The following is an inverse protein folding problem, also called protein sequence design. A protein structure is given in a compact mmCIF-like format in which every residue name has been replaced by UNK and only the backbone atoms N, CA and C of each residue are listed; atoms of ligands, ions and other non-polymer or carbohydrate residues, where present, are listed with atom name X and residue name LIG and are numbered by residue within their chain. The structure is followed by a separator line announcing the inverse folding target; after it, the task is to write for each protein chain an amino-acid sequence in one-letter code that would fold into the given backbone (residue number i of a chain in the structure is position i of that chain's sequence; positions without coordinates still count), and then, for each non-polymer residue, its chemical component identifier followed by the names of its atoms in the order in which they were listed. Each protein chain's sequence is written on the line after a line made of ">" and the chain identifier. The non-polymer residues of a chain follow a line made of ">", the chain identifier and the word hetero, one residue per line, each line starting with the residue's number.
data_IF_925527398865
#
_entry.id   IF_925527398865
#
_cell.length_a   1.000
_cell.length_b   1.000
_cell.length_c   1.000
_cell.angle_alpha   90.00
_cell.angle_beta   90.00
_cell.angle_gamma   90.00
#
_symmetry.space_group_name_H-M   'P 1'
#
loop_
_entity.id
_entity.type
_entity.pdbx_description
1 polymer ?
#
# COMPACT_ATOMS: atom_id res chain seq x y z
N UNK A 1 -0.09 -98.57 -44.08
CA UNK A 1 0.99 -98.20 -44.63
C UNK A 1 1.56 -96.69 -43.98
N UNK A 2 3.03 -96.43 -43.75
CA UNK A 2 3.31 -94.97 -43.61
C UNK A 2 2.86 -94.05 -42.96
N UNK A 3 3.46 -93.50 -41.54
CA UNK A 3 4.84 -93.50 -40.94
C UNK A 3 5.13 -92.15 -41.05
N UNK A 4 5.28 -91.42 -40.25
CA UNK A 4 6.43 -90.43 -39.87
C UNK A 4 6.23 -89.37 -38.85
N UNK A 5 6.97 -89.79 -37.54
CA UNK A 5 7.68 -89.01 -37.01
C UNK A 5 7.68 -87.78 -36.02
N UNK A 6 7.68 -87.89 -35.23
CA UNK A 6 7.89 -86.93 -33.72
C UNK A 6 9.04 -86.26 -34.29
N UNK A 7 8.85 -84.33 -33.90
CA UNK A 7 9.78 -83.65 -33.63
C UNK A 7 9.56 -82.66 -32.07
N UNK A 8 10.05 -83.26 -30.98
CA UNK A 8 9.60 -81.98 -29.53
C UNK A 8 10.53 -80.91 -29.83
N UNK A 9 10.31 -79.88 -29.92
CA UNK A 9 10.65 -78.69 -29.62
C UNK A 9 10.23 -78.32 -28.26
N UNK A 10 11.27 -78.05 -27.28
CA UNK A 10 10.86 -77.35 -25.79
C UNK A 10 11.42 -75.74 -25.98
N UNK A 11 10.06 -75.18 -26.03
CA UNK A 11 10.23 -73.76 -26.02
C UNK A 11 10.21 -73.24 -24.42
N UNK A 12 11.51 -72.79 -23.76
CA UNK A 12 11.69 -71.86 -22.48
C UNK A 12 11.14 -70.78 -22.65
N UNK A 13 10.03 -70.14 -21.86
CA UNK A 13 9.66 -69.24 -21.45
C UNK A 13 10.31 -68.60 -20.27
N UNK A 14 10.99 -67.44 -21.02
CA UNK A 14 11.99 -66.33 -20.39
C UNK A 14 10.43 -65.48 -19.96
N UNK A 15 10.60 -65.18 -18.69
CA UNK A 15 9.31 -64.06 -17.78
C UNK A 15 10.42 -63.01 -17.78
N UNK A 16 10.41 -62.05 -18.69
CA UNK A 16 10.73 -60.56 -18.50
C UNK A 16 10.01 -60.03 -17.42
N UNK A 17 10.46 -60.01 -16.36
CA UNK A 17 9.60 -59.16 -14.95
C UNK A 17 10.11 -57.79 -15.38
N UNK A 18 9.31 -57.30 -15.78
CA UNK A 18 9.76 -55.28 -16.20
C UNK A 18 9.63 -54.47 -14.86
N UNK A 19 10.61 -54.50 -14.22
CA UNK A 19 10.46 -53.65 -12.59
C UNK A 19 10.33 -52.03 -13.44
N UNK A 20 8.84 -51.67 -13.39
CA UNK A 20 8.32 -50.14 -13.82
C UNK A 20 9.47 -49.59 -12.20
N UNK A 21 10.45 -49.07 -12.17
CA UNK A 21 10.80 -48.07 -11.26
C UNK A 21 9.89 -47.09 -11.42
N UNK A 22 8.77 -46.71 -10.93
CA UNK A 22 8.38 -45.58 -11.39
C UNK A 22 9.06 -43.93 -10.27
N UNK A 23 9.86 -43.81 -10.82
CA UNK A 23 10.93 -42.59 -10.68
C UNK A 23 9.92 -41.59 -10.32
N UNK A 24 9.49 -41.43 -8.94
CA UNK A 24 8.44 -40.26 -8.48
C UNK A 24 9.59 -38.57 -8.38
N UNK A 25 9.62 -38.32 -9.85
CA UNK A 25 10.20 -36.89 -9.78
C UNK A 25 9.61 -36.16 -8.50
N UNK A 26 10.29 -35.85 -7.63
CA UNK A 26 9.79 -35.48 -6.51
C UNK A 26 10.47 -34.06 -7.15
N UNK A 27 8.98 -33.04 -7.47
CA UNK A 27 9.32 -31.78 -8.12
C UNK A 27 9.61 -31.02 -7.21
N UNK A 28 10.05 -30.34 -7.58
CA UNK A 28 11.32 -29.64 -6.62
C UNK A 28 10.53 -28.32 -6.55
N UNK A 29 10.42 -28.50 -5.21
CA UNK A 29 9.16 -27.23 -4.62
C UNK A 29 9.77 -26.34 -5.05
N UNK A 30 8.70 -25.38 -5.69
CA UNK A 30 9.22 -23.68 -6.53
C UNK A 30 9.74 -22.94 -5.21
N UNK A 31 10.50 -22.62 -5.34
CA UNK A 31 11.11 -21.32 -4.58
C UNK A 31 9.69 -20.53 -3.80
N UNK A 32 9.69 -20.27 -2.45
CA UNK A 32 8.74 -19.35 -2.33
C UNK A 32 8.55 -18.10 -2.77
N UNK A 33 7.65 -17.47 -2.51
CA UNK A 33 7.34 -16.48 -2.84
C UNK A 33 7.89 -14.94 -2.48
N UNK A 34 8.64 -14.06 -2.98
CA UNK A 34 9.77 -13.21 -2.51
C UNK A 34 8.61 -11.91 -2.94
N UNK A 35 8.36 -10.97 -2.24
CA UNK A 35 7.87 -9.92 -2.20
C UNK A 35 8.32 -8.57 -3.23
N UNK A 36 7.90 -7.66 -3.64
CA UNK A 36 8.45 -6.81 -4.24
C UNK A 36 8.39 -5.69 -3.17
N UNK A 37 9.70 -4.93 -3.49
CA UNK A 37 9.48 -3.31 -2.68
C UNK A 37 8.71 -2.53 -3.82
N UNK A 38 7.57 -1.73 -3.10
CA UNK A 38 7.08 -0.82 -3.43
C UNK A 38 7.47 -0.02 -3.87
N UNK A 39 8.56 0.50 -2.48
CA UNK A 39 9.00 1.90 -2.62
C UNK A 39 10.04 1.82 -1.61
N UNK A 40 11.28 2.55 -2.22
CA UNK A 40 12.23 2.55 -1.62
C UNK A 40 12.43 4.28 -1.38
N UNK A 41 11.92 5.01 0.01
CA UNK A 41 11.56 6.55 0.23
C UNK A 41 12.89 7.07 0.95
N UNK A 42 12.99 8.32 0.96
CA UNK A 42 14.22 8.88 1.27
C UNK A 42 13.27 10.13 2.48
N UNK A 43 13.68 10.84 2.88
CA UNK A 43 12.84 11.64 4.07
C UNK A 43 14.50 12.47 3.86
N UNK A 44 14.05 13.81 3.35
CA UNK A 44 14.63 14.82 3.27
C UNK A 44 14.16 16.23 4.18
N UNK A 45 15.15 16.65 4.57
CA UNK A 45 14.56 18.37 5.33
C UNK A 45 14.91 19.23 3.76
N UNK A 46 13.76 19.78 3.51
CA UNK A 46 14.11 20.51 2.40
C UNK A 46 14.48 22.09 2.47
N UNK A 47 15.13 22.47 1.92
CA UNK A 47 15.52 23.61 1.87
C UNK A 47 15.22 24.65 0.45
N UNK A 48 14.59 25.42 0.40
CA UNK A 48 13.55 25.95 -0.60
C UNK A 48 14.98 26.67 -1.77
N UNK A 49 15.64 27.05 -0.76
CA UNK A 49 17.32 28.03 -1.87
C UNK A 49 17.96 26.89 -2.65
N UNK A 50 18.21 25.74 -1.80
CA UNK A 50 19.05 24.23 -2.05
C UNK A 50 18.06 22.80 -2.48
N UNK A 51 16.93 23.43 -2.48
CA UNK A 51 16.08 21.88 -3.53
C UNK A 51 16.48 20.78 -4.04
N UNK A 52 17.02 21.71 -5.38
CA UNK A 52 17.39 20.99 -6.89
C UNK A 52 18.82 20.04 -5.88
N UNK A 53 20.03 20.44 -5.47
CA UNK A 53 20.55 19.74 -5.47
C UNK A 53 20.58 19.06 -4.07
N UNK A 54 19.65 19.22 -3.18
CA UNK A 54 19.39 18.21 -1.88
C UNK A 54 18.15 17.07 -2.70
N UNK A 55 17.50 17.30 -3.40
CA UNK A 55 16.58 16.22 -4.67
C UNK A 55 17.79 15.22 -5.00
N UNK A 56 18.60 15.21 -6.02
CA UNK A 56 19.90 15.09 -6.55
C UNK A 56 20.44 14.52 -5.85
N UNK A 57 20.84 14.88 -4.65
CA UNK A 57 21.31 14.09 -3.48
C UNK A 57 20.60 12.61 -3.31
N UNK A 58 19.55 12.86 -3.13
CA UNK A 58 18.94 11.82 -2.15
C UNK A 58 18.12 10.89 -3.70
N UNK A 59 18.59 11.16 -4.90
CA UNK A 59 18.02 10.52 -5.60
C UNK A 59 19.38 9.61 -6.29
N UNK A 60 20.16 10.10 -5.66
CA UNK A 60 22.14 9.14 -5.83
C UNK A 60 21.60 7.85 -4.82
N UNK A 61 21.56 8.45 -3.82
CA UNK A 61 21.16 7.51 -2.40
C UNK A 61 20.33 6.50 -3.45
N UNK A 62 18.76 6.96 -3.71
CA UNK A 62 17.60 6.31 -3.71
C UNK A 62 17.87 5.36 -5.08
N UNK A 63 18.82 5.61 -6.40
CA UNK A 63 19.64 4.66 -7.16
C UNK A 63 20.28 4.07 -6.90
N UNK A 64 21.30 4.21 -5.90
CA UNK A 64 22.34 2.93 -5.40
C UNK A 64 21.72 2.35 -4.81
N UNK A 65 20.54 2.35 -3.80
CA UNK A 65 19.38 1.64 -3.15
C UNK A 65 18.50 0.72 -4.04
N UNK A 66 17.95 1.01 -4.78
CA UNK A 66 17.07 0.22 -6.12
C UNK A 66 18.29 -1.05 -7.02
N UNK A 67 19.58 -0.63 -7.16
CA UNK A 67 20.63 -1.16 -7.62
C UNK A 67 20.51 -2.66 -6.30
N UNK A 68 20.78 -2.04 -5.43
CA UNK A 68 21.52 -3.06 -4.58
C UNK A 68 20.45 -3.74 -4.32
N UNK A 69 18.91 -3.67 -4.12
CA UNK A 69 18.09 -4.71 -3.83
C UNK A 69 17.31 -5.62 -5.34
N UNK A 70 17.89 -4.70 -6.10
CA UNK A 70 17.49 -5.78 -7.78
C UNK A 70 18.93 -6.67 -7.92
N UNK A 71 20.04 -6.38 -7.37
CA UNK A 71 21.35 -7.60 -7.43
C UNK A 71 20.97 -8.58 -6.31
N UNK A 72 20.05 -7.98 -5.36
CA UNK A 72 19.55 -9.02 -4.00
C UNK A 72 18.02 -9.92 -4.61
N UNK A 73 17.98 -9.90 -5.87
CA UNK A 73 16.75 -10.43 -6.14
C UNK A 73 15.27 -9.97 -5.81
N UNK A 74 15.52 -8.95 -5.61
CA UNK A 74 13.94 -7.83 -5.10
C UNK A 74 13.78 -6.93 -6.89
N UNK A 75 12.37 -7.25 -7.24
CA UNK A 75 12.05 -5.74 -7.76
C UNK A 75 11.61 -4.73 -6.81
N UNK A 76 12.31 -3.57 -7.24
CA UNK A 76 12.16 -1.86 -6.54
C UNK A 76 11.12 -1.60 -7.90
N UNK A 77 9.28 -0.96 -7.46
CA UNK A 77 8.85 -0.46 -7.99
C UNK A 77 9.12 1.36 -8.34
N UNK A 78 8.99 1.68 -7.25
CA UNK A 78 9.03 3.13 -6.79
C UNK A 78 10.34 3.48 -5.93
N UNK A 79 11.02 4.46 -6.72
CA UNK A 79 11.80 5.19 -5.83
C UNK A 79 10.87 6.74 -5.27
N UNK A 80 11.26 7.10 -4.07
CA UNK A 80 10.22 8.35 -3.36
C UNK A 80 10.97 9.02 -2.71
N UNK A 81 10.78 10.63 -2.63
CA UNK A 81 11.30 11.65 -1.72
C UNK A 81 9.67 12.09 -0.89
N UNK A 82 10.15 12.05 0.51
CA UNK A 82 9.39 12.91 1.04
C UNK A 82 9.86 13.78 1.97
N UNK A 83 9.43 15.29 2.43
CA UNK A 83 9.81 16.45 3.16
C UNK A 83 9.06 16.26 4.21
N UNK A 84 9.25 17.17 5.18
CA UNK A 84 8.27 18.28 6.05
C UNK A 84 7.45 18.60 5.63
N UNK A 85 6.24 19.04 6.04
CA UNK A 85 5.23 20.06 6.06
C UNK A 85 5.98 20.93 5.33
N UNK A 86 5.27 21.03 3.58
CA UNK A 86 6.04 22.26 3.04
C UNK A 86 5.49 23.50 3.29
N UNK A 87 4.71 24.31 4.21
CA UNK A 87 4.41 25.09 4.72
C UNK A 87 5.98 25.85 5.65
N UNK A 88 6.40 24.55 6.01
CA UNK A 88 7.73 25.11 6.35
C UNK A 88 8.92 25.55 5.63
N UNK A 89 8.79 25.27 4.24
CA UNK A 89 9.59 25.99 3.45
C UNK A 89 9.21 26.25 2.34
N UNK A 90 7.92 26.59 2.44
CA UNK A 90 7.25 27.76 1.64
C UNK A 90 7.02 29.24 2.09
N UNK A 91 6.97 29.49 3.58
CA UNK A 91 7.20 30.60 4.29
C UNK A 91 7.42 31.21 4.05
N UNK A 92 6.17 32.67 3.85
CA UNK A 92 6.74 33.90 3.39
C UNK A 92 7.05 33.93 2.01
N UNK A 93 6.08 33.04 0.77
CA UNK A 93 5.93 33.17 -0.21
C UNK A 93 4.61 33.27 -0.52
N UNK A 94 3.68 34.33 -1.47
CA UNK A 94 3.04 34.37 -1.82
C UNK A 94 2.03 33.05 -2.20
N UNK A 95 0.43 32.79 -2.42
CA UNK A 95 0.10 31.49 -2.67
C UNK A 95 0.41 31.41 -4.48
N UNK A 96 0.65 32.38 -5.40
CA UNK A 96 1.15 32.14 -6.53
C UNK A 96 2.55 31.87 -6.72
N UNK A 97 3.62 32.09 -5.93
CA UNK A 97 4.83 32.13 -5.77
C UNK A 97 4.77 30.35 -5.32
N UNK A 98 3.84 29.95 -4.02
CA UNK A 98 4.30 28.63 -3.82
C UNK A 98 3.55 27.64 -5.35
N UNK A 99 2.55 28.45 -5.71
CA UNK A 99 1.83 27.29 -6.62
C UNK A 99 3.60 27.30 -7.85
N UNK A 100 4.06 27.91 -8.38
CA UNK A 100 4.85 28.24 -9.51
C UNK A 100 6.23 27.41 -8.85
N UNK A 101 6.32 27.25 -7.18
CA UNK A 101 7.86 26.51 -7.00
C UNK A 101 7.09 24.89 -6.91
N UNK A 102 5.87 24.95 -6.53
CA UNK A 102 5.96 23.04 -7.14
C UNK A 102 5.25 23.00 -8.55
N UNK A 103 4.88 23.61 -9.18
CA UNK A 103 5.00 23.44 -10.49
C UNK A 103 6.37 22.81 -10.91
N UNK A 104 7.51 23.67 -10.60
CA UNK A 104 8.56 23.63 -10.89
C UNK A 104 9.27 21.78 -10.37
N UNK A 105 8.71 21.71 -9.20
CA UNK A 105 9.50 20.93 -8.35
C UNK A 105 8.32 19.29 -9.19
N UNK A 106 7.28 19.60 -9.53
CA UNK A 106 6.25 18.37 -10.07
C UNK A 106 7.35 18.12 -11.30
N UNK A 107 7.48 19.10 -12.23
CA UNK A 107 8.43 18.95 -13.35
C UNK A 107 9.39 17.99 -13.43
N UNK A 108 10.36 18.69 -11.94
CA UNK A 108 11.85 17.82 -11.65
C UNK A 108 11.23 16.65 -11.58
N UNK A 109 10.44 16.31 -10.40
CA UNK A 109 9.94 14.68 -10.17
C UNK A 109 9.85 14.10 -11.74
N UNK A 110 8.96 14.34 -12.52
CA UNK A 110 8.31 13.72 -13.91
C UNK A 110 10.01 13.28 -14.01
N UNK A 111 11.01 14.59 -14.64
CA UNK A 111 11.89 14.38 -15.53
C UNK A 111 12.83 13.16 -15.10
N UNK A 112 13.05 13.54 -13.41
CA UNK A 112 14.04 12.55 -12.91
C UNK A 112 13.24 11.33 -12.49
N UNK A 113 12.09 11.03 -12.81
CA UNK A 113 11.28 9.76 -12.25
C UNK A 113 11.11 9.16 -11.03
N UNK A 114 10.47 10.20 -10.16
CA UNK A 114 10.24 10.00 -8.64
C UNK A 114 9.30 10.46 -8.62
N UNK A 115 8.00 9.83 -6.86
CA UNK A 115 6.81 10.51 -6.63
C UNK A 115 7.52 11.37 -5.27
N UNK A 116 7.04 11.95 -5.22
CA UNK A 116 7.12 13.42 -4.24
C UNK A 116 6.38 13.73 -3.04
N UNK A 117 6.13 12.97 -1.72
CA UNK A 117 5.22 13.57 -0.67
C UNK A 117 5.70 15.18 -0.02
N UNK A 118 4.75 16.22 0.03
CA UNK A 118 5.31 17.40 0.18
C UNK A 118 4.85 17.65 1.89
N UNK A 119 4.60 16.35 2.16
CA UNK A 119 4.01 16.19 3.72
C UNK A 119 2.87 17.10 4.27
N UNK A 120 2.19 16.61 5.24
CA UNK A 120 0.29 17.41 5.32
C UNK A 120 0.72 19.19 5.55
N UNK A 121 -1.10 19.17 4.56
CA UNK A 121 -0.72 20.40 5.31
C UNK A 121 -1.09 21.06 6.18
N UNK A 122 -2.02 20.77 7.25
CA UNK A 122 -1.86 20.71 8.48
C UNK A 122 -1.32 19.66 9.62
N UNK A 123 -0.20 19.20 10.23
CA UNK A 123 -0.21 18.71 11.00
C UNK A 123 -1.09 19.01 12.18
N UNK A 124 -1.37 19.92 13.33
CA UNK A 124 -2.14 20.05 14.06
C UNK A 124 -3.31 20.66 13.71
N UNK A 125 -4.43 20.56 14.56
CA UNK A 125 -5.77 21.00 14.98
C UNK A 125 -5.36 23.09 14.36
N UNK A 126 -4.18 23.10 15.25
CA UNK A 126 -4.43 24.92 15.54
C UNK A 126 -3.49 25.20 13.90
N UNK A 127 -3.06 24.87 13.25
CA UNK A 127 -2.89 24.92 11.74
C UNK A 127 -3.52 25.44 10.85
N UNK A 128 -2.42 26.67 9.87
CA UNK A 128 -3.98 27.39 9.08
C UNK A 128 -4.42 26.73 7.91
N UNK A 129 -5.62 26.48 7.88
CA UNK A 129 -6.61 26.03 6.80
C UNK A 129 -6.03 26.39 5.57
N UNK A 130 -5.89 27.89 5.46
CA UNK A 130 -5.43 28.00 3.62
C UNK A 130 -4.68 27.19 3.36
N UNK A 131 -3.45 26.16 4.40
CA UNK A 131 -2.26 25.75 3.34
C UNK A 131 -3.12 24.61 3.18
N UNK A 132 -4.37 24.19 3.90
CA UNK A 132 -5.40 22.90 3.39
C UNK A 132 -5.87 23.41 1.74
N UNK A 133 -6.11 24.61 1.30
CA UNK A 133 -6.64 25.04 0.08
C UNK A 133 -5.76 24.99 -1.11
N UNK A 134 -4.33 25.67 -0.58
CA UNK A 134 -3.10 25.54 -1.22
C UNK A 134 -2.82 24.06 -1.42
N UNK A 135 -2.78 23.07 -0.39
CA UNK A 135 -2.48 21.67 -0.83
C UNK A 135 -3.45 21.41 -2.04
N UNK A 136 -4.34 21.59 -2.15
CA UNK A 136 -6.21 21.47 -2.93
C UNK A 136 -5.43 21.63 -4.28
N UNK A 137 -5.01 22.88 -4.32
CA UNK A 137 -4.85 23.38 -6.03
C UNK A 137 -3.51 22.95 -6.00
N UNK A 138 -2.44 22.69 -5.28
CA UNK A 138 -1.44 22.10 -5.92
C UNK A 138 -1.27 20.53 -6.24
N UNK A 139 -2.18 19.90 -5.80
CA UNK A 139 -2.71 18.37 -5.75
C UNK A 139 -3.69 18.35 -7.48
N UNK A 140 -4.18 19.26 -7.54
CA UNK A 140 -5.11 19.19 -9.13
C UNK A 140 -4.40 19.40 -10.35
N UNK A 141 -3.43 20.06 -9.59
CA UNK A 141 -2.17 20.46 -11.08
C UNK A 141 -0.88 19.62 -11.52
N UNK A 142 -0.62 18.78 -10.53
CA UNK A 142 0.68 18.32 -10.40
C UNK A 142 0.17 16.73 -10.55
N UNK A 143 1.64 16.21 -11.21
CA UNK A 143 1.40 14.38 -11.85
C UNK A 143 2.02 13.64 -10.81
N UNK A 144 2.86 14.00 -9.84
CA UNK A 144 3.84 13.36 -8.89
C UNK A 144 3.55 13.54 -7.40
N UNK A 145 3.13 14.77 -7.40
CA UNK A 145 3.06 15.15 -5.73
C UNK A 145 1.98 14.43 -5.41
N UNK A 146 2.12 14.33 -3.93
CA UNK A 146 1.28 14.02 -2.94
C UNK A 146 1.11 14.40 -1.62
N UNK A 147 0.03 14.42 -0.94
CA UNK A 147 0.07 15.32 0.09
C UNK A 147 -1.40 14.69 1.40
N UNK A 148 -0.98 15.19 2.81
CA UNK A 148 -1.90 14.78 3.56
C UNK A 148 -2.71 16.00 4.50
N UNK A 149 -3.54 15.54 4.76
CA UNK A 149 -3.79 16.58 6.09
C UNK A 149 -3.70 15.19 7.47
N UNK A 150 -3.76 15.74 8.92
CA UNK A 150 -3.13 15.23 9.50
C UNK A 150 -4.79 15.18 10.87
N UNK A 151 -5.66 14.49 10.48
CA UNK A 151 -7.14 14.27 11.17
C UNK A 151 -7.81 14.15 12.79
N UNK A 152 -6.21 13.77 13.61
CA UNK A 152 -5.69 13.10 14.42
C UNK A 152 -4.18 12.95 14.85
N UNK A 153 -3.74 13.41 16.14
CA UNK A 153 -2.57 13.25 17.06
C UNK A 153 -3.04 12.86 17.88
N UNK A 154 -1.71 12.73 18.96
CA UNK A 154 -1.47 12.80 20.56
C UNK A 154 -2.45 13.32 21.15
N UNK A 155 -2.48 14.30 20.27
CA UNK A 155 -3.48 15.19 21.41
C UNK A 155 -4.92 15.27 20.85
N UNK A 156 -5.53 14.45 20.47
CA UNK A 156 -6.75 13.97 20.14
C UNK A 156 -7.25 13.94 18.57
N UNK A 157 -8.54 14.38 18.57
CA UNK A 157 -9.46 14.26 16.93
C UNK A 157 -9.16 16.01 16.64
N UNK A 158 -9.09 15.84 15.67
CA UNK A 158 -8.34 17.39 14.86
C UNK A 158 -9.70 17.66 14.28
N UNK A 159 -10.73 18.24 14.46
CA UNK A 159 -11.97 19.12 13.87
C UNK A 159 -12.11 19.79 13.13
N UNK A 160 -11.21 20.77 12.67
CA UNK A 160 -10.54 21.66 12.27
C UNK A 160 -9.71 21.09 10.58
N UNK A 161 -8.82 20.12 11.13
CA UNK A 161 -8.81 19.53 10.00
C UNK A 161 -9.20 18.59 9.44
N UNK A 162 -9.91 17.85 10.27
CA UNK A 162 -10.96 16.69 9.29
C UNK A 162 -12.00 18.28 8.37
N UNK A 163 -12.54 18.70 8.64
CA UNK A 163 -12.86 19.98 7.66
C UNK A 163 -12.54 20.30 6.23
N UNK A 164 -11.40 20.95 6.82
CA UNK A 164 -10.21 20.83 5.83
C UNK A 164 -10.13 19.83 4.82
N UNK A 165 -9.93 18.77 5.24
CA UNK A 165 -9.71 17.22 4.51
C UNK A 165 -10.79 17.25 3.46
N UNK A 166 -12.00 17.86 4.05
CA UNK A 166 -13.16 17.45 3.08
C UNK A 166 -13.39 18.24 2.25
N UNK A 167 -12.87 19.36 2.23
CA UNK A 167 -12.88 20.54 1.35
C UNK A 167 -11.90 20.33 0.38
N UNK A 168 -10.62 19.81 1.00
CA UNK A 168 -9.76 19.59 -0.32
C UNK A 168 -10.22 18.17 -1.25
N UNK A 169 -10.72 17.17 -0.38
CA UNK A 169 -11.63 16.54 -0.91
C UNK A 169 -12.36 16.51 -2.32
N UNK A 170 -13.09 17.09 -1.59
CA UNK A 170 -14.38 18.41 -3.22
C UNK A 170 -13.85 18.95 -3.87
N UNK A 171 -12.76 19.56 -3.43
CA UNK A 171 -11.92 20.22 -4.48
C UNK A 171 -11.38 19.32 -5.56
N UNK A 172 -10.60 18.21 -5.13
CA UNK A 172 -9.48 17.35 -5.71
C UNK A 172 -10.95 17.23 -6.99
N UNK A 173 -12.52 16.48 -6.36
CA UNK A 173 -13.25 15.96 -7.04
C UNK A 173 -13.57 17.00 -8.49
N UNK A 174 -13.63 18.32 -8.33
CA UNK A 174 -14.47 18.92 -9.18
C UNK A 174 -13.27 19.66 -9.96
N UNK A 175 -11.75 19.14 -9.72
CA UNK A 175 -10.57 20.03 -10.22
C UNK A 175 -9.82 19.12 -11.29
N UNK A 176 -10.11 17.71 -11.28
CA UNK A 176 -9.11 16.87 -11.49
C UNK A 176 -9.82 15.85 -12.78
N UNK A 177 -10.04 15.50 -13.87
CA UNK A 177 -10.06 13.94 -14.07
C UNK A 177 -10.67 12.79 -13.43
N UNK A 178 -12.11 12.86 -13.90
CA UNK A 178 -13.26 11.97 -12.50
C UNK A 178 -13.03 11.96 -11.37
N UNK A 179 -12.40 13.38 -10.52
CA UNK A 179 -12.03 13.09 -9.32
C UNK A 179 -10.81 12.48 -8.81
N UNK A 180 -9.96 11.87 -9.96
CA UNK A 180 -9.05 10.88 -9.98
C UNK A 180 -7.76 11.75 -8.67
N UNK A 181 -7.36 13.17 -8.47
CA UNK A 181 -6.56 13.71 -7.54
C UNK A 181 -6.81 13.41 -6.53
N UNK A 182 -7.77 12.80 -6.06
CA UNK A 182 -8.08 12.26 -4.45
C UNK A 182 -7.48 11.03 -4.27
N UNK A 183 -6.07 10.40 -5.12
CA UNK A 183 -5.57 8.93 -5.44
C UNK A 183 -4.37 9.65 -4.11
N UNK A 184 -3.75 10.96 -5.06
CA UNK A 184 -2.42 11.44 -4.57
C UNK A 184 -2.76 12.28 -3.11
N UNK A 185 -4.00 12.29 -2.48
CA UNK A 185 -4.66 13.02 -1.12
C UNK A 185 -5.08 11.96 -0.18
N UNK A 186 -4.72 12.14 1.18
CA UNK A 186 -5.15 11.50 2.16
C UNK A 186 -5.49 12.20 3.35
N UNK A 187 -6.23 12.07 4.25
CA UNK A 187 -6.70 12.31 5.60
C UNK A 187 -5.94 11.29 6.70
N UNK A 188 -5.06 11.48 7.36
CA UNK A 188 -4.34 10.75 8.11
C UNK A 188 -4.48 10.87 9.55
N UNK A 189 -4.68 10.15 10.58
CA UNK A 189 -5.14 9.72 11.51
C UNK A 189 -3.75 9.08 12.46
N UNK A 190 -2.99 9.23 13.44
CA UNK A 190 -2.34 8.70 14.09
C UNK A 190 -0.80 8.47 13.13
N UNK A 191 -1.02 8.77 11.97
CA UNK A 191 0.42 7.89 11.08
C UNK A 191 1.85 8.71 11.55
N UNK A 192 2.82 7.66 11.83
CA UNK A 192 4.05 8.42 12.37
C UNK A 192 4.63 9.09 11.20
N UNK A 193 5.86 9.65 11.48
CA UNK A 193 6.35 10.60 10.69
C UNK A 193 7.72 9.14 10.50
N UNK A 194 8.21 9.23 9.30
CA UNK A 194 9.01 8.57 8.54
C UNK A 194 8.09 7.07 7.88
N UNK A 195 7.16 7.25 7.78
CA UNK A 195 6.13 5.99 7.02
C UNK A 195 6.18 6.22 5.38
N UNK A 196 6.58 5.24 4.99
CA UNK A 196 7.04 5.30 3.14
C UNK A 196 6.08 4.66 2.44
N UNK A 197 4.63 4.75 3.22
CA UNK A 197 3.40 4.70 1.88
C UNK A 197 3.06 5.68 1.69
N UNK A 198 2.69 6.12 0.90
CA UNK A 198 1.90 7.03 -0.01
C UNK A 198 0.66 7.59 0.15
N UNK A 199 -0.16 8.46 -0.08
CA UNK A 199 0.10 9.72 0.12
C UNK A 199 0.55 10.41 2.17
N UNK A 200 -0.01 9.45 2.67
CA UNK A 200 0.45 9.81 4.11
C UNK A 200 1.83 9.92 4.66
N UNK A 201 2.74 9.81 4.01
CA UNK A 201 4.30 10.03 3.94
C UNK A 201 4.77 11.46 4.42
N UNK A 202 5.55 11.58 5.16
CA UNK A 202 5.99 13.09 6.17
C UNK A 202 7.28 12.92 6.84
N UNK A 203 8.19 14.12 6.88
CA UNK A 203 9.19 13.96 8.03
C UNK A 203 9.04 14.73 9.28
N UNK A 204 9.31 14.32 10.24
CA UNK A 204 9.42 15.53 11.39
C UNK A 204 10.88 15.33 11.69
N UNK A 205 12.16 16.51 12.25
CA UNK A 205 13.25 16.24 13.15
C UNK A 205 14.37 16.04 11.59
N UNK A 206 15.35 15.56 11.44
CA UNK A 206 16.60 15.73 10.75
C UNK A 206 15.93 14.74 9.40
N UNK A 207 16.76 15.04 8.67
CA UNK A 207 16.64 14.91 7.05
C UNK A 207 17.81 13.55 7.04
N UNK A 208 18.13 13.08 5.93
CA UNK A 208 18.62 11.83 5.38
C UNK A 208 18.40 10.64 6.06
N UNK A 209 16.86 10.17 6.08
CA UNK A 209 16.23 9.13 6.14
C UNK A 209 15.91 7.98 5.30
N UNK A 210 15.45 6.75 5.14
CA UNK A 210 15.02 6.18 4.19
C UNK A 210 14.21 5.02 5.04
N UNK A 211 13.10 4.67 3.97
CA UNK A 211 12.32 3.27 4.83
C UNK A 211 11.58 2.58 3.45
N UNK A 212 11.33 1.87 4.34
CA UNK A 212 10.98 0.45 2.89
C UNK A 212 9.45 0.58 3.35
N UNK A 213 8.90 0.18 1.57
CA UNK A 213 7.36 -0.30 2.02
C UNK A 213 7.35 -1.50 0.88
N UNK A 214 6.87 -2.35 1.00
CA UNK A 214 6.40 -3.74 0.23
C UNK A 214 5.00 -3.69 -0.12
N UNK A 215 5.07 -4.87 -1.63
CA UNK A 215 3.97 -5.14 -2.49
C UNK A 215 4.35 -6.67 -1.85
N UNK A 216 3.34 -7.31 -0.83
CA UNK A 216 3.51 -8.68 -0.44
C UNK A 216 2.11 -9.75 -0.37
N UNK A 217 1.40 -9.02 -1.44
CA UNK A 217 -0.27 -9.96 -1.19
C UNK A 217 0.19 -11.52 -1.52
N UNK A 218 1.52 -11.64 -2.62
CA UNK A 218 1.23 -12.76 -3.43
C UNK A 218 2.02 -13.50 -2.19
N UNK A 219 2.85 -12.88 -1.28
CA UNK A 219 3.54 -14.13 -0.52
C UNK A 219 2.17 -14.43 0.84
N UNK A 220 1.74 -13.23 1.11
CA UNK A 220 0.01 -13.55 1.81
C UNK A 220 -0.61 -14.55 1.64
N UNK A 221 -1.02 -14.60 0.00
CA UNK A 221 -1.93 -16.01 -0.75
C UNK A 221 -0.46 -16.84 -0.63
N UNK A 222 0.56 -17.16 -1.04
CA UNK A 222 1.17 -18.51 -0.78
C UNK A 222 1.02 -19.05 0.74
N UNK A 223 1.39 -17.77 1.80
CA UNK A 223 1.36 -18.17 2.98
C UNK A 223 -0.37 -18.50 3.46
N UNK A 224 -1.18 -18.45 3.03
CA UNK A 224 -2.59 -19.21 3.40
C UNK A 224 -3.11 -19.98 2.93
N UNK A 225 -2.44 -20.51 1.45
CA UNK A 225 -2.74 -21.16 0.52
C UNK A 225 -2.65 -22.81 1.04
N UNK A 226 -3.27 -23.52 1.19
CA UNK A 226 -2.80 -25.22 2.26
C UNK A 226 -2.50 -25.18 3.28
N UNK A 227 -2.62 -23.81 4.29
CA UNK A 227 -2.90 -23.63 5.96
C UNK A 227 -3.74 -24.42 6.29
N UNK A 228 -4.09 -25.03 7.36
CA UNK A 228 -5.11 -26.18 7.69
C UNK A 228 -5.82 -25.40 8.89
N UNK A 229 -4.79 -24.38 9.55
CA UNK A 229 -5.78 -23.47 10.66
C UNK A 229 -5.41 -22.41 10.44
N UNK A 230 -5.64 -21.55 11.35
CA UNK A 230 -5.45 -20.02 11.48
C UNK A 230 -3.90 -20.19 12.01
N UNK A 231 -3.75 -20.54 13.14
CA UNK A 231 -2.43 -20.46 13.74
C UNK A 231 -1.41 -21.17 12.99
N UNK A 232 -1.49 -22.19 11.73
CA UNK A 232 -0.35 -22.22 10.88
C UNK A 232 -0.35 -21.33 9.80
N UNK A 233 -1.35 -20.73 9.41
CA UNK A 233 -1.87 -19.51 8.37
C UNK A 233 -0.69 -18.47 9.07
N UNK A 234 -1.03 -18.13 9.86
CA UNK A 234 -0.09 -17.28 11.02
C UNK A 234 1.27 -17.01 11.17
N UNK A 235 1.89 -18.84 11.55
CA UNK A 235 3.29 -19.09 11.34
C UNK A 235 4.15 -19.18 9.91
N UNK A 236 3.22 -19.71 9.29
CA UNK A 236 3.68 -19.71 7.91
C UNK A 236 3.64 -18.41 7.34
N UNK A 237 3.17 -17.85 7.63
CA UNK A 237 3.23 -15.88 6.76
C UNK A 237 4.27 -15.82 7.83
N UNK A 238 4.36 -15.18 8.92
CA UNK A 238 5.66 -14.86 9.93
C UNK A 238 6.66 -15.24 9.37
N UNK A 239 6.76 -16.80 8.90
CA UNK A 239 7.90 -17.55 8.49
C UNK A 239 8.33 -16.80 6.87
N UNK A 240 7.69 -16.90 6.19
CA UNK A 240 8.20 -16.84 4.61
C UNK A 240 8.26 -15.39 4.39
N UNK A 241 7.79 -14.06 4.85
CA UNK A 241 7.93 -12.76 4.90
C UNK A 241 8.65 -12.15 5.32
N UNK A 242 9.05 -12.88 6.89
CA UNK A 242 9.90 -12.61 7.65
C UNK A 242 11.57 -13.22 7.64
N UNK A 243 11.93 -14.02 6.47
CA UNK A 243 13.09 -14.48 6.34
C UNK A 243 13.53 -13.17 5.09
N UNK A 244 12.42 -12.86 4.36
CA UNK A 244 12.97 -11.48 3.44
C UNK A 244 12.82 -10.28 3.88
N UNK A 245 11.87 -10.25 4.70
CA UNK A 245 12.17 -8.73 5.53
C UNK A 245 13.96 -8.93 6.27
N UNK A 246 13.90 -10.16 6.86
CA UNK A 246 15.51 -9.77 7.39
C UNK A 246 16.51 -9.71 6.21
N UNK A 247 16.31 -10.17 5.22
CA UNK A 247 17.25 -10.23 4.13
C UNK A 247 17.32 -8.91 3.76
N UNK A 248 16.02 -7.84 3.32
CA UNK A 248 15.93 -6.28 2.72
C UNK A 248 16.75 -5.89 4.32
N UNK A 249 15.99 -5.70 5.15
CA UNK A 249 16.28 -5.00 6.05
C UNK A 249 18.28 -5.17 6.52
N UNK A 250 18.90 -6.59 6.24
CA UNK A 250 20.05 -6.42 5.99
C UNK A 250 20.74 -5.52 5.33
N UNK A 251 19.90 -5.51 4.12
CA UNK A 251 20.98 -4.55 2.87
C UNK A 251 20.07 -3.25 2.81
N UNK A 252 19.05 -2.98 3.80
CA UNK A 252 19.01 -1.45 4.37
C UNK A 252 20.04 -0.85 5.37
N UNK A 253 20.10 -1.88 6.33
CA UNK A 253 21.55 -1.33 7.28
C UNK A 253 22.69 -1.37 6.19
N UNK A 254 22.80 -1.89 5.68
CA UNK A 254 24.69 -1.89 4.74
C UNK A 254 24.79 -0.35 3.99
N UNK A 255 23.25 -0.12 3.65
CA UNK A 255 23.38 1.01 2.66
C UNK A 255 23.36 2.16 3.44
N UNK A 256 22.82 2.33 4.74
CA UNK A 256 22.88 3.21 5.96
C UNK A 256 24.11 3.33 6.23
N UNK A 257 25.25 2.67 6.60
CA UNK A 257 25.94 2.95 7.23
C UNK A 257 27.20 3.20 5.75
N UNK A 258 26.70 2.89 4.46
CA UNK A 258 28.11 2.43 3.27
C UNK A 258 27.69 4.47 2.92
N UNK A 259 26.26 4.88 3.10
CA UNK A 259 25.89 6.38 2.59
C UNK A 259 26.10 7.24 3.73
N UNK A 260 25.84 6.99 4.99
CA UNK A 260 25.38 7.98 6.01
C UNK A 260 24.08 8.92 5.90
N UNK A 261 23.29 7.66 6.04
CA UNK A 261 21.58 7.39 5.49
C UNK A 261 21.22 6.97 7.18
N UNK A 262 20.06 7.24 7.48
CA UNK A 262 19.76 6.56 8.88
C UNK A 262 18.58 5.32 8.37
N UNK A 263 18.49 4.23 8.82
CA UNK A 263 17.05 3.60 8.15
C UNK A 263 15.83 3.51 9.36
N UNK A 264 15.05 4.06 8.97
CA UNK A 264 14.04 4.63 9.59
C UNK A 264 12.62 3.35 9.68
N UNK A 265 13.11 1.91 8.88
CA UNK A 265 12.28 0.55 9.33
C UNK A 265 11.73 -0.41 7.57
N UNK A 266 11.14 -1.03 8.08
CA UNK A 266 9.90 -1.87 6.93
C UNK A 266 8.57 -1.34 7.36
N UNK A 267 7.53 -1.02 6.30
CA UNK A 267 6.33 -0.91 6.49
C UNK A 267 6.06 -2.41 6.08
N UNK A 268 6.01 -3.68 6.58
CA UNK A 268 5.66 -4.12 6.03
C UNK A 268 3.93 -5.19 5.71
N UNK A 269 3.51 -3.86 5.32
CA UNK A 269 1.99 -3.81 5.36
C UNK A 269 2.12 -4.70 3.60
N UNK A 270 0.82 -5.86 3.36
CA UNK A 270 1.09 -6.30 1.90
C UNK A 270 0.15 -5.97 0.80
N UNK A 271 0.76 -4.40 0.37
CA UNK A 271 -0.05 -3.58 -0.83
C UNK A 271 -0.66 -4.99 -1.81
N UNK A 272 -1.62 -4.92 -2.37
CA UNK A 272 -1.89 -5.71 -3.55
C UNK A 272 -1.66 -4.99 -4.59
N UNK A 273 -1.82 -5.37 -5.59
CA UNK A 273 -1.72 -4.82 -6.81
C UNK A 273 -2.79 -5.51 -8.24
N UNK A 274 -3.81 -5.03 -8.35
CA UNK A 274 -5.06 -6.04 -9.15
C UNK A 274 -5.37 -7.11 -9.05
N UNK A 275 -4.83 -7.92 -10.08
CA UNK A 275 -5.20 -9.40 -9.51
C UNK A 275 -4.01 -10.17 -8.80
N UNK A 276 -2.79 -9.33 -8.61
CA UNK A 276 -2.16 -9.60 -7.43
C UNK A 276 -2.79 -9.22 -6.19
N UNK A 277 -4.23 -10.32 -5.87
CA UNK A 277 -5.28 -9.64 -4.65
C UNK A 277 -4.97 -10.42 -3.30
N UNK A 278 -4.87 -9.20 -1.99
CA UNK A 278 -5.29 -9.52 -0.85
C UNK A 278 -6.48 -10.25 -0.63
N UNK A 279 -7.97 -9.62 -0.98
CA UNK A 279 -9.16 -9.98 -1.19
C UNK A 279 -8.77 -11.54 -1.51
N UNK A 280 -8.65 -11.98 -2.69
CA UNK A 280 -8.32 -13.46 -2.92
C UNK A 280 -7.38 -14.08 -2.39
N UNK A 281 -6.51 -13.69 -2.35
CA UNK A 281 -5.83 -14.64 -0.83
C UNK A 281 -6.85 -15.24 0.06
N UNK A 282 -7.00 -14.04 1.45
CA UNK A 282 -8.46 -14.02 2.17
C UNK A 282 -9.62 -15.09 1.73
N UNK A 283 -10.01 -15.05 0.99
CA UNK A 283 -11.71 -15.66 -0.06
C UNK A 283 -11.01 -16.99 -0.23
N UNK A 284 -9.91 -17.24 -0.46
CA UNK A 284 -9.60 -18.91 -0.98
C UNK A 284 -8.71 -19.30 0.44
N UNK A 285 -8.28 -18.73 1.25
CA UNK A 285 -8.11 -19.37 2.62
C UNK A 285 -9.56 -19.73 3.45
N UNK A 286 -10.14 -18.67 3.51
CA UNK A 286 -11.10 -18.86 4.30
C UNK A 286 -12.74 -19.61 3.72
N UNK A 287 -13.05 -20.13 2.65
CA UNK A 287 -13.68 -20.45 1.48
C UNK A 287 -14.88 -19.40 1.11
N UNK A 288 -14.97 -18.21 1.75
CA UNK A 288 -16.38 -17.21 1.67
C UNK A 288 -15.71 -15.99 1.10
N UNK A 289 -16.64 -15.08 0.22
CA UNK A 289 -16.56 -14.48 0.17
C UNK A 289 -15.76 -12.88 1.11
N UNK A 290 -15.12 -12.02 0.56
CA UNK A 290 -14.95 -10.76 1.50
C UNK A 290 -15.80 -10.18 1.87
N UNK A 291 -16.31 -9.70 3.24
CA UNK A 291 -17.09 -8.59 3.38
C UNK A 291 -17.94 -10.03 4.30
N UNK A 292 -17.67 -11.39 4.38
CA UNK A 292 -18.67 -12.11 4.98
C UNK A 292 -18.18 -12.23 6.62
N UNK A 293 -18.84 -12.94 7.46
CA UNK A 293 -18.16 -13.33 8.65
C UNK A 293 -16.94 -14.21 9.02
N UNK A 294 -15.82 -14.05 9.35
CA UNK A 294 -14.20 -14.34 9.40
C UNK A 294 -13.60 -13.54 8.81
N UNK A 295 -14.05 -12.59 7.80
CA UNK A 295 -13.23 -11.65 7.48
C UNK A 295 -12.27 -10.58 8.28
N UNK A 296 -12.75 -10.41 9.48
CA UNK A 296 -12.42 -9.42 10.08
C UNK A 296 -11.24 -10.93 11.41
N UNK A 297 -11.50 -11.68 11.16
CA UNK A 297 -10.42 -12.73 11.98
C UNK A 297 -9.32 -12.95 11.10
N UNK A 298 -9.17 -13.03 9.92
CA UNK A 298 -8.30 -13.13 8.92
C UNK A 298 -7.47 -11.69 8.83
N UNK A 299 -8.04 -10.70 8.77
CA UNK A 299 -7.49 -9.28 8.81
C UNK A 299 -6.35 -9.12 9.96
N UNK A 300 -7.14 -9.39 11.35
CA UNK A 300 -6.58 -9.50 12.69
C UNK A 300 -5.13 -10.72 12.63
N UNK A 301 -5.22 -11.93 11.83
CA UNK A 301 -4.08 -12.69 12.05
C UNK A 301 -3.22 -12.23 11.00
N UNK A 302 -3.24 -11.83 9.74
CA UNK A 302 -2.50 -11.35 8.52
C UNK A 302 -1.72 -10.06 9.73
N UNK A 303 -2.42 -9.41 10.27
CA UNK A 303 -1.81 -8.04 10.73
C UNK A 303 -0.89 -8.58 12.00
N UNK A 304 -1.60 -9.70 13.38
CA UNK A 304 -0.51 -9.78 13.79
C UNK A 304 0.76 -10.98 13.35
N UNK A 305 0.61 -11.40 12.58
CA UNK A 305 1.71 -12.37 11.97
C UNK A 305 2.70 -11.16 11.47
N UNK A 306 2.20 -10.17 10.63
CA UNK A 306 3.34 -8.91 10.17
C UNK A 306 3.71 -8.42 11.44
N UNK A 307 3.31 -7.72 12.65
CA UNK A 307 3.65 -7.49 13.65
C UNK A 307 4.64 -8.00 14.56
N UNK A 308 3.77 -9.71 14.43
CA UNK A 308 5.56 -10.30 14.77
C UNK A 308 6.78 -10.90 14.80
N UNK A 309 6.99 -10.50 13.41
CA UNK A 309 8.30 -10.16 12.37
C UNK A 309 9.23 -9.51 13.05
N UNK A 310 10.77 -9.81 13.03
CA UNK A 310 11.72 -9.06 14.04
C UNK A 310 12.58 -8.75 12.89
N UNK A 311 11.92 -7.15 12.62
CA UNK A 311 12.56 -6.20 12.01
C UNK A 311 12.30 -4.95 12.49
N UNK A 312 13.03 -4.04 12.21
CA UNK A 312 13.27 -2.04 12.68
C UNK A 312 11.68 -1.77 11.65
N UNK A 313 10.36 -2.03 12.54
CA UNK A 313 9.24 -1.50 11.96
C UNK A 313 8.87 -0.15 11.50
N UNK A 314 8.27 0.34 10.19
CA UNK A 314 7.84 1.59 10.33
C UNK A 314 6.28 1.59 9.87
N UNK A 315 5.72 2.63 9.14
CA UNK A 315 4.61 3.04 9.20
C UNK A 315 3.53 2.09 9.80
N UNK A 316 2.55 1.59 8.90
CA UNK A 316 1.46 0.51 8.81
C UNK A 316 1.39 -0.24 10.01
N UNK A 317 3.10 -1.13 9.13
CA UNK A 317 2.92 -2.61 9.62
C UNK A 317 2.00 -3.56 9.50
N UNK A 318 0.56 -3.69 9.24
CA UNK A 318 -0.56 -4.39 9.01
C UNK A 318 -1.70 -4.63 8.04
N UNK A 319 -2.70 -5.07 7.52
CA UNK A 319 -3.22 -5.41 6.68
C UNK A 319 -4.01 -4.24 5.57
N UNK A 320 -3.22 -4.27 4.68
CA UNK A 320 -3.92 -3.21 3.26
C UNK A 320 -5.58 -3.90 3.01
N UNK A 321 -6.62 -3.07 2.91
CA UNK A 321 -7.76 -3.48 1.81
C UNK A 321 -8.03 -2.31 0.87
N UNK A 322 -7.33 -1.92 0.42
CA UNK A 322 -7.65 -0.52 -0.91
C UNK A 322 -8.40 -1.24 -1.91
N UNK A 323 -9.70 -0.32 -1.83
CA UNK A 323 -11.08 -0.96 -2.58
C UNK A 323 -10.52 -1.12 -4.18
N UNK A 324 -10.49 0.41 -4.55
CA UNK A 324 -10.09 0.03 -5.85
C UNK A 324 -8.45 -0.33 -6.25
N UNK A 325 -7.81 -0.76 -5.62
CA UNK A 325 -6.08 -1.56 -6.01
C UNK A 325 -6.26 -2.82 -6.48
N UNK A 326 -7.33 -3.34 -6.01
CA UNK A 326 -7.41 -4.84 -5.63
C UNK A 326 -9.10 -4.99 -6.38
N UNK A 327 -8.76 -5.94 -7.54
CA UNK A 327 -9.78 -6.45 -8.47
C UNK A 327 -10.90 -7.52 -7.60
N UNK A 328 -10.29 -8.36 -7.02
CA UNK A 328 -11.34 -8.91 -5.84
C UNK A 328 -12.18 -8.32 -4.76
N UNK A 329 -11.48 -6.90 -3.91
CA UNK A 329 -12.04 -6.07 -3.27
C UNK A 329 -13.19 -5.01 -3.80
N UNK A 330 -12.90 -5.13 -5.41
CA UNK A 330 -13.63 -3.92 -6.14
C UNK A 330 -14.34 -4.70 -6.79
N UNK A 331 -14.28 -5.68 -6.43
CA UNK A 331 -15.58 -6.61 -7.19
C UNK A 331 -16.57 -6.82 -5.67
N UNK A 332 -16.35 -7.53 -4.47
CA UNK A 332 -17.18 -7.17 -3.20
C UNK A 332 -17.48 -6.14 -2.87
N UNK A 333 -16.93 -4.98 -3.60
CA UNK A 333 -17.27 -3.98 -2.87
C UNK A 333 -18.77 -4.03 -3.93
N UNK A 334 -18.32 -3.55 -4.83
CA UNK A 334 -19.64 -3.74 -6.06
C UNK A 334 -20.72 -4.59 -6.62
N UNK A 335 -20.68 -5.44 -5.86
CA UNK A 335 -21.31 -6.45 -5.00
C UNK A 335 -22.74 -5.97 -3.54
N UNK A 336 -21.88 -5.29 -3.21
CA UNK A 336 -22.39 -4.83 -1.92
C UNK A 336 -22.07 -5.68 -0.90
N UNK A 337 -21.21 -6.63 -1.16
CA UNK A 337 -20.40 -7.51 0.25
C UNK A 337 -19.65 -6.69 0.90
N UNK A 338 -18.95 -5.98 0.88
CA UNK A 338 -17.61 -5.20 1.12
C UNK A 338 -18.24 -4.30 1.75
N UNK A 339 -18.78 -3.48 2.50
CA UNK A 339 -19.17 -2.07 2.89
C UNK A 339 -18.63 -1.13 3.85
N UNK A 340 -18.45 0.53 3.75
CA UNK A 340 -17.55 1.29 4.37
C UNK A 340 -17.77 1.06 5.59
N UNK A 341 -19.38 0.74 6.48
CA UNK A 341 -19.23 -0.01 7.93
C UNK A 341 -18.30 -1.32 8.09
N UNK A 342 -18.09 -1.97 7.49
CA UNK A 342 -17.51 -3.61 7.21
C UNK A 342 -16.05 -3.13 7.52
N UNK A 343 -15.37 -1.98 6.72
CA UNK A 343 -13.99 -1.61 6.18
C UNK A 343 -13.95 -0.96 7.70
N UNK A 344 -14.56 0.07 8.03
CA UNK A 344 -14.41 0.70 9.46
C UNK A 344 -14.20 -0.73 10.56
N UNK A 345 -15.01 -1.62 10.35
CA UNK A 345 -15.01 -2.57 11.52
C UNK A 345 -13.76 -3.08 11.43
N UNK A 346 -12.80 -3.51 10.38
CA UNK A 346 -11.60 -4.74 10.04
C UNK A 346 -10.48 -3.43 10.13
N UNK A 347 -10.81 -2.51 10.48
CA UNK A 347 -10.05 -0.62 10.49
C UNK A 347 -9.75 -0.51 12.24
N UNK A 348 -10.32 -1.69 12.76
CA UNK A 348 -9.88 -1.80 14.27
C UNK A 348 -9.04 -2.79 14.22
N UNK A 349 -8.57 -3.91 13.43
CA UNK A 349 -7.77 -5.13 13.40
C UNK A 349 -6.68 -5.00 12.35
N UNK A 350 -6.93 -4.39 11.27
CA UNK A 350 -6.40 -4.15 10.02
C UNK A 350 -4.75 -3.07 10.22
N UNK A 351 -4.19 -2.95 8.97
CA UNK A 351 -3.05 -1.44 9.17
C UNK A 351 -3.84 -0.20 8.75
N UNK A 352 -4.76 -0.02 7.75
CA UNK A 352 -4.64 1.30 6.89
C UNK A 352 -5.96 2.00 7.32
N UNK A 353 -7.12 1.71 7.04
CA UNK A 353 -8.11 2.51 7.44
C UNK A 353 -8.90 2.28 6.34
N UNK A 354 -9.76 3.37 5.97
CA UNK A 354 -10.31 3.09 4.43
C UNK A 354 -9.47 3.73 3.42
N UNK A 355 -9.04 2.67 2.36
CA UNK A 355 -8.17 2.79 1.35
C UNK A 355 -9.10 2.86 0.10
N UNK A 356 -8.73 3.79 -0.80
CA UNK A 356 -9.17 3.84 -2.21
C UNK A 356 -10.92 3.43 -2.40
N UNK A 357 -11.18 4.43 -1.21
CA UNK A 357 -13.31 4.14 -1.38
C UNK A 357 -13.58 4.65 -2.15
N UNK A 358 -14.67 4.42 -3.35
CA UNK A 358 -15.08 4.54 -4.45
C UNK A 358 -16.60 5.37 -3.31
N UNK A 359 -16.69 6.57 -3.88
CA UNK A 359 -17.69 7.27 -3.70
C UNK A 359 -18.87 8.14 -4.34
N UNK A 360 -20.22 8.07 -4.25
CA UNK A 360 -20.93 8.66 -5.18
C UNK A 360 -20.80 10.65 -5.18
N UNK A 361 -20.94 11.25 -6.45
CA UNK A 361 -19.99 12.48 -6.86
C UNK A 361 -21.16 13.90 -5.86
N UNK A 362 -22.37 13.19 -5.80
CA UNK A 362 -23.39 14.14 -4.96
C UNK A 362 -23.00 14.60 -3.01
N UNK A 363 -21.68 13.12 -2.70
CA UNK A 363 -21.40 13.43 -1.44
C UNK A 363 -21.05 14.57 -1.11
N UNK A 364 -21.49 15.45 0.12
CA UNK A 364 -21.21 16.60 0.60
C UNK A 364 -19.92 16.46 1.71
N UNK A 365 -19.54 17.74 2.04
CA UNK A 365 -18.67 17.97 2.89
C UNK A 365 -19.06 17.70 4.42
N UNK A 366 -20.35 17.57 4.53
CA UNK A 366 -20.80 17.27 6.07
C UNK A 366 -20.80 16.02 5.96
N UNK A 367 -21.17 15.17 5.05
CA UNK A 367 -20.76 13.88 4.93
C UNK A 367 -19.36 13.36 5.00
N UNK A 368 -18.81 13.65 3.83
CA UNK A 368 -16.94 13.23 4.32
C UNK A 368 -16.33 13.86 6.00
N UNK A 369 -17.36 14.66 6.29
CA UNK A 369 -16.63 15.27 7.46
C UNK A 369 -17.17 13.99 8.97
N UNK A 370 -18.30 13.48 8.52
CA UNK A 370 -18.65 12.41 9.34
C UNK A 370 -17.68 11.24 9.42
N UNK A 371 -17.84 10.68 7.91
CA UNK A 371 -16.80 9.57 7.53
C UNK A 371 -15.42 10.11 8.45
N UNK A 372 -14.37 10.78 8.41
CA UNK A 372 -13.72 11.25 8.87
C UNK A 372 -12.95 11.43 10.42
N UNK A 373 -14.48 11.82 10.34
CA UNK A 373 -14.65 11.51 11.79
C UNK A 373 -14.99 10.51 12.73
N UNK A 374 -15.12 9.07 11.74
CA UNK A 374 -15.24 7.62 12.42
C UNK A 374 -14.01 7.33 12.25
N UNK A 375 -13.08 7.53 11.01
CA UNK A 375 -11.91 7.02 11.25
C UNK A 375 -10.71 7.42 12.29
N UNK A 376 -11.15 9.35 12.58
CA UNK A 376 -10.31 9.65 13.37
C UNK A 376 -10.47 9.53 14.86
N UNK A 377 -11.76 9.13 15.12
CA UNK A 377 -12.30 8.35 16.54
C UNK A 377 -11.89 7.17 16.55
N UNK A 378 -11.72 5.75 15.46
CA UNK A 378 -11.55 4.75 15.87
C UNK A 378 -9.70 4.76 15.69
N UNK A 379 -9.39 5.59 15.33
CA UNK A 379 -7.66 5.74 15.50
C UNK A 379 -7.13 5.86 16.86
N UNK A 380 -8.08 7.25 17.27
CA UNK A 380 -7.72 7.33 18.55
C UNK A 380 -8.14 6.34 19.62
N UNK A 381 -9.04 5.89 19.52
CA UNK A 381 -9.92 4.68 20.09
C UNK A 381 -8.78 3.55 20.37
N UNK A 382 -7.81 2.77 19.41
CA UNK A 382 -7.56 2.46 19.76
C UNK A 382 -5.40 2.48 19.31
N UNK A 383 -5.50 3.54 19.38
CA UNK A 383 -3.88 4.27 19.12
C UNK A 383 -3.22 4.04 18.21
N UNK A 384 -3.37 3.91 17.17
CA UNK A 384 -3.13 3.01 15.63
C UNK A 384 -2.90 3.99 14.55
N UNK A 385 -1.91 4.14 13.48
CA UNK A 385 -2.70 5.20 12.39
C UNK A 385 -3.10 4.28 11.63
N UNK A 386 -4.18 5.04 11.02
CA UNK A 386 -5.38 4.94 10.22
C UNK A 386 -5.57 6.03 8.91
N UNK A 387 -5.57 5.83 7.87
CA UNK A 387 -5.96 6.97 7.03
C UNK A 387 -7.20 7.09 6.56
N UNK A 388 -7.83 7.90 5.69
CA UNK A 388 -9.11 7.67 4.79
C UNK A 388 -8.68 8.44 3.28
N UNK A 389 -8.37 7.68 2.14
CA UNK A 389 -7.97 8.04 1.05
C UNK A 389 -9.52 7.71 0.18
N UNK A 390 -10.11 8.59 -0.22
CA UNK A 390 -11.82 8.62 -0.19
C UNK A 390 -11.76 9.19 -1.81
N UNK A 391 -12.56 8.50 -2.78
CA UNK A 391 -12.68 8.73 -4.14
C UNK A 391 -13.74 9.40 -4.91
N UNK A 392 -14.69 10.27 -4.33
CA UNK A 392 -16.12 11.01 -5.16
C UNK A 392 -15.47 10.94 -6.56
N UNK A 393 -16.82 10.79 -7.13
CA UNK A 393 -16.69 9.91 -8.49
C UNK A 393 -17.74 11.38 -9.14
N UNK A 394 -17.41 12.56 -9.94
CA UNK A 394 -17.58 13.61 -10.20
C UNK A 394 -19.27 12.70 -11.37
N UNK A 395 -20.04 13.23 -10.69
CA UNK A 395 -21.69 13.32 -11.43
C UNK A 395 -21.95 11.86 -11.49
N UNK A 396 -21.21 10.36 -10.57
CA UNK A 396 -21.95 9.22 -10.49
C UNK A 396 -22.49 9.48 -9.51
N UNK A 397 -23.82 8.42 -9.66
CA UNK A 397 -24.41 7.81 -8.59
C UNK A 397 -24.41 6.51 -8.32
N UNK A 398 -25.11 6.05 -7.14
CA UNK A 398 -25.09 4.86 -6.57
C UNK A 398 -25.46 3.97 -7.81
N UNK A 399 -24.67 2.87 -7.75
CA UNK A 399 -25.08 1.65 -8.83
C UNK A 399 -24.24 2.06 -9.94
N UNK A 400 -23.57 3.13 -10.31
CA UNK A 400 -22.60 3.47 -11.41
C UNK A 400 -21.71 3.09 -11.45
N UNK A 401 -20.69 2.90 -12.48
CA UNK A 401 -19.15 2.24 -12.08
C UNK A 401 -18.60 3.74 -12.14
N UNK A 402 -17.37 3.75 -11.77
CA UNK A 402 -16.28 4.81 -11.22
C UNK A 402 -15.68 4.54 -13.11
N UNK A 403 -15.51 5.54 -13.39
CA UNK A 403 -14.05 6.03 -14.76
C UNK A 403 -13.17 6.33 -14.42
N UNK A 404 -12.37 6.28 -13.31
CA UNK A 404 -10.75 6.64 -13.36
C UNK A 404 -9.68 5.69 -14.10
N UNK A 405 -9.00 6.85 -14.97
CA UNK A 405 -8.23 6.06 -15.82
C UNK A 405 -6.99 5.90 -15.23
N UNK A 406 -6.32 6.20 -13.80
CA UNK A 406 -5.21 5.87 -13.28
C UNK A 406 -4.68 4.31 -13.19
N UNK A 407 -3.35 4.09 -14.00
CA UNK A 407 -3.25 2.89 -14.22
C UNK A 407 -3.23 1.80 -12.55
N UNK A 408 -3.04 2.23 -11.62
CA UNK A 408 -2.97 1.81 -9.99
C UNK A 408 -4.75 1.36 -9.87
N UNK A 409 -6.03 2.20 -10.54
CA UNK A 409 -6.95 1.97 -9.95
C UNK A 409 -7.62 0.55 -10.90
N UNK A 410 -8.74 0.41 -10.07
CA UNK A 410 -9.39 -0.80 -10.77
C UNK A 410 -11.09 -0.03 -10.34
N UNK A 411 -11.84 -0.17 -11.70
CA UNK A 411 -13.44 0.47 -11.50
C UNK A 411 -14.41 -0.37 -11.14
N UNK A 412 -14.89 0.32 -10.19
CA UNK A 412 -15.75 -0.40 -9.46
C UNK A 412 -17.04 0.37 -9.43
N UNK A 413 -18.83 -0.32 -9.13
CA UNK A 413 -19.87 0.37 -8.38
C UNK A 413 -19.84 1.27 -7.85
N UNK A 414 -20.48 2.21 -7.34
CA UNK A 414 -20.43 3.30 -6.41
C UNK A 414 -21.59 2.61 -5.42
N UNK A 415 -21.43 2.68 -3.97
CA UNK A 415 -22.39 1.96 -3.15
C UNK A 415 -22.98 3.49 -3.41
N UNK A 416 -24.11 3.06 -2.35
CA UNK A 416 -25.25 4.45 -1.44
C UNK A 416 -24.27 4.69 -0.36
N UNK A 417 -24.36 5.65 -0.15
CA UNK A 417 -23.80 5.96 1.59
C UNK A 417 -24.84 5.62 2.73
N UNK A 418 -24.18 4.83 3.43
CA UNK A 418 -25.02 4.78 4.60
C UNK A 418 -25.73 5.90 5.69
#
# INVERSE_FOLDING_TARGET
>A
MMNRAHRFTTAVLFALTWICAAASATRAAEPPAKPKIRAVTAFIRLDRAQYKTQIAEALVFLRKAKVAYEKSGYEVQTIRITTQPFSEYTKGLSPEQVLEFFRDYDALAVKEGFDASIGPAMLKDSDDAGEAELLGIILSRAKTLEGSISIAGEDGIHWKSIQAAALVIKYLEDHTTHGQGNFNFTAAALVPSGTPFYPASYLTGPGKQFAIALQSANVVAEALTGAKSADAAEARLKNILGRSAVEIEKTAEKLALQNGWKYGGIDLSPAPLKDISIGGAIEKFYGVPVGSSGTLTVAALITRALRAIQVTHAGYSGLMLPVLEDSVLAQRWSEGRLTMDALLSYSAVCGTGLDTIPLPGDITVEQLTRILGDVASLAVKWHKPLSARLQPAPGRKPGEMTEFDDPFLVNAKIQPLP
#
